data_IF_206363383942
#
_entry.id   IF_206363383942
#
_cell.length_a   1.000
_cell.length_b   1.000
_cell.length_c   1.000
_cell.angle_alpha   90.00
_cell.angle_beta   90.00
_cell.angle_gamma   90.00
#
_symmetry.space_group_name_H-M   'P 1'
#
loop_
_entity.id
_entity.type
_entity.pdbx_description
1 polymer ?
#
# COMPACT_ATOMS: atom_id res chain seq x y z
N UNK A 1 -7.96 11.82 -6.06
CA UNK A 1 -6.69 11.48 -6.69
C UNK A 1 -7.13 10.16 -7.83
N UNK A 2 -6.15 10.30 -8.93
CA UNK A 2 -6.48 9.32 -9.72
C UNK A 2 -5.48 8.18 -9.44
N UNK A 3 -5.28 6.98 -9.99
CA UNK A 3 -4.61 5.38 -9.55
C UNK A 3 -3.12 5.79 -10.24
N UNK A 4 -2.40 6.74 -11.17
CA UNK A 4 -1.61 6.85 -11.42
C UNK A 4 -0.72 7.75 -10.51
N UNK A 5 -1.09 8.89 -9.37
CA UNK A 5 -1.04 10.00 -8.57
C UNK A 5 -0.74 9.02 -7.51
N UNK A 6 -1.81 8.01 -7.44
CA UNK A 6 -1.59 7.75 -5.62
C UNK A 6 -0.84 6.18 -5.96
N UNK A 7 -0.09 6.07 -6.90
CA UNK A 7 0.99 5.04 -7.29
C UNK A 7 2.36 5.70 -6.67
N UNK A 8 2.64 6.71 -7.44
CA UNK A 8 3.20 7.94 -7.39
C UNK A 8 3.82 8.39 -5.51
N UNK A 9 2.71 8.51 -5.05
CA UNK A 9 2.56 9.57 -4.07
C UNK A 9 2.76 8.12 -3.09
N UNK A 10 2.15 6.63 -3.00
CA UNK A 10 2.73 5.57 -2.15
C UNK A 10 4.36 5.03 -2.56
N UNK A 11 5.09 5.53 -3.83
CA UNK A 11 6.43 5.27 -3.95
C UNK A 11 7.34 5.83 -2.81
N UNK A 12 6.83 7.16 -2.88
CA UNK A 12 7.58 8.47 -2.18
C UNK A 12 7.36 8.14 -0.89
N UNK A 13 6.20 7.58 -0.15
CA UNK A 13 6.14 7.20 0.96
C UNK A 13 6.16 6.15 1.94
N UNK A 14 6.39 4.85 0.90
CA UNK A 14 6.45 3.00 1.46
C UNK A 14 7.41 3.13 0.55
N UNK A 15 8.26 3.57 -0.58
CA UNK A 15 9.20 2.99 -1.42
C UNK A 15 8.87 1.85 -2.55
N UNK A 16 9.52 1.28 -2.64
CA UNK A 16 9.12 0.33 -4.00
C UNK A 16 7.98 -0.31 -3.88
N UNK A 17 7.75 -1.20 -4.47
CA UNK A 17 6.57 -1.94 -5.24
C UNK A 17 6.15 -2.94 -5.78
N UNK A 18 5.87 -3.69 -5.55
CA UNK A 18 5.57 -4.82 -6.83
C UNK A 18 3.72 -4.36 -7.26
N UNK A 19 3.55 -4.18 -8.62
CA UNK A 19 2.29 -3.46 -9.46
C UNK A 19 1.38 -5.08 -9.62
N UNK A 20 0.69 -5.05 -9.61
CA UNK A 20 -0.12 -6.55 -9.44
C UNK A 20 -1.59 -6.16 -10.37
N UNK A 21 -1.70 -5.18 -11.28
CA UNK A 21 -2.81 -4.32 -11.32
C UNK A 21 -3.63 -3.62 -10.42
N UNK A 22 -4.55 -4.23 -10.12
CA UNK A 22 -5.82 -4.57 -8.71
C UNK A 22 -4.85 -3.79 -7.69
N UNK A 23 -3.97 -4.84 -7.28
CA UNK A 23 -3.53 -4.52 -6.14
C UNK A 23 -1.99 -3.96 -6.10
N UNK A 24 -1.20 -3.42 -5.15
CA UNK A 24 -0.12 -3.30 -5.20
C UNK A 24 0.86 -3.99 -3.89
N UNK A 25 1.89 -4.67 -4.29
CA UNK A 25 2.70 -4.97 -2.96
C UNK A 25 4.02 -3.81 -2.40
N UNK A 26 3.76 -3.62 -0.98
CA UNK A 26 4.90 -2.92 -0.40
C UNK A 26 5.41 -3.43 0.57
N UNK A 27 6.33 -3.01 1.19
CA UNK A 27 7.00 -3.38 2.53
C UNK A 27 6.10 -2.77 3.94
N UNK A 28 5.31 -3.67 4.78
CA UNK A 28 4.60 -2.42 5.39
C UNK A 28 5.14 -1.96 6.51
N UNK A 29 4.83 -0.89 6.77
CA UNK A 29 5.19 0.44 7.68
C UNK A 29 5.42 -0.35 8.86
N UNK A 30 4.02 -0.77 9.67
CA UNK A 30 3.82 -0.98 10.50
C UNK A 30 5.01 -2.09 11.58
N UNK A 31 4.77 -3.29 10.64
CA UNK A 31 5.70 -4.61 11.01
C UNK A 31 7.35 -5.09 10.34
N UNK A 32 7.43 -3.57 8.99
CA UNK A 32 9.04 -3.34 8.72
C UNK A 32 9.17 -5.02 8.18
N UNK A 33 8.21 -6.02 7.80
CA UNK A 33 8.66 -7.29 6.98
C UNK A 33 9.78 -6.91 5.97
N UNK A 34 10.42 -8.00 5.99
CA UNK A 34 11.42 -7.72 4.98
C UNK A 34 10.67 -8.29 3.08
N UNK A 35 9.55 -8.77 3.27
CA UNK A 35 8.97 -9.42 1.98
C UNK A 35 7.95 -8.17 1.89
N UNK A 36 7.25 -7.93 0.82
CA UNK A 36 5.92 -7.08 0.57
C UNK A 36 4.82 -7.88 0.70
N UNK A 37 4.27 -7.99 1.97
CA UNK A 37 2.71 -8.45 2.36
C UNK A 37 1.97 -7.60 2.45
N UNK A 38 2.29 -6.60 2.49
CA UNK A 38 1.86 -5.26 2.53
C UNK A 38 0.84 -4.84 1.45
N UNK A 39 -0.85 -5.18 1.54
CA UNK A 39 -1.16 -4.96 -0.14
C UNK A 39 -2.21 -3.74 -0.30
N UNK A 40 -2.31 -3.21 -1.09
CA UNK A 40 -3.10 -2.20 -1.47
C UNK A 40 -3.78 -1.80 -2.61
N UNK A 41 -5.31 -2.07 -2.34
CA UNK A 41 -5.99 -1.86 -3.36
C UNK A 41 -6.65 -0.38 -3.62
N UNK A 42 -6.52 0.03 -4.63
CA UNK A 42 -6.65 1.65 -4.99
C UNK A 42 -7.86 1.53 -5.42
N UNK A 43 -8.87 0.54 -6.55
CA UNK A 43 -10.01 0.73 -6.38
C UNK A 43 -10.91 0.48 -5.42
N UNK A 44 -10.45 -0.08 -4.35
CA UNK A 44 -11.30 -0.40 -3.06
C UNK A 44 -10.82 0.91 -2.14
N UNK A 45 -9.90 1.48 -1.88
CA UNK A 45 -9.29 2.29 -1.41
C UNK A 45 -8.90 1.79 -0.05
N UNK A 46 -8.99 0.57 -0.50
CA UNK A 46 -8.29 -0.44 0.98
C UNK A 46 -6.50 -0.91 1.00
N UNK A 47 -6.29 -1.02 2.33
CA UNK A 47 -5.39 -1.72 2.03
C UNK A 47 -4.92 -2.57 3.33
N UNK A 48 -3.97 -3.57 3.37
CA UNK A 48 -4.22 -4.59 4.39
C UNK A 48 -2.68 -4.84 4.64
N UNK A 49 -2.12 -5.65 5.76
CA UNK A 49 -0.96 -6.17 5.67
C UNK A 49 -1.34 -7.92 6.49
N UNK A 50 -0.32 -8.69 5.34
CA UNK A 50 -0.74 -10.26 5.52
C UNK A 50 0.40 -10.82 6.46
N UNK A 51 0.57 -10.08 7.37
CA UNK A 51 2.01 -10.43 8.23
C UNK A 51 1.49 -10.15 9.57
N UNK A 52 1.24 -8.59 9.71
CA UNK A 52 0.79 -8.29 11.13
C UNK A 52 -1.11 -7.99 11.24
N UNK A 53 -1.62 -8.01 9.90
CA UNK A 53 -2.94 -7.73 9.92
C UNK A 53 -3.16 -6.18 10.04
N UNK A 54 -2.14 -5.16 9.73
CA UNK A 54 -2.60 -4.28 10.01
C UNK A 54 -3.57 -3.73 8.45
N UNK A 55 -4.45 -3.12 9.05
CA UNK A 55 -5.45 -2.53 7.51
C UNK A 55 -6.58 -1.63 7.94
N UNK A 56 -6.65 -1.25 6.70
CA UNK A 56 -7.82 0.08 6.85
C UNK A 56 -8.32 0.27 5.73
N UNK A 57 -9.79 0.94 5.39
CA UNK A 57 -10.31 1.54 4.39
C UNK A 57 -9.58 2.76 3.58
N UNK A 58 -8.88 3.78 3.94
CA UNK A 58 -8.78 4.88 3.21
C UNK A 58 -7.01 4.61 3.11
N UNK A 59 -6.92 4.97 2.01
CA UNK A 59 -5.57 4.91 1.48
C UNK A 59 -5.00 6.16 2.29
N UNK A 60 -5.33 7.74 1.92
CA UNK A 60 -4.88 8.57 2.25
C UNK A 60 -4.65 8.84 3.83
N UNK A 61 -4.61 7.88 4.74
CA UNK A 61 -4.24 7.75 5.73
C UNK A 61 -3.12 7.54 5.82
N UNK A 62 -2.49 6.83 4.87
CA UNK A 62 -0.99 6.41 4.97
C UNK A 62 -0.10 7.59 4.16
N UNK A 63 -0.98 8.29 3.25
CA UNK A 63 0.05 9.30 2.40
C UNK A 63 0.54 10.57 3.45
N UNK A 64 -0.28 10.35 4.97
CA UNK A 64 -0.18 12.00 5.72
C UNK A 64 1.58 12.88 5.05
#
# INVERSE_FOLDING_TARGET
MNKKEAKKVLYETLGTFYDKGEELLFSCPVCNHHKNKFSINLDKNAYKCWICDYRGRNIRRLIR
#
